data_IF_717929366123
#
_entry.id   IF_717929366123
#
_cell.length_a   1.000
_cell.length_b   1.000
_cell.length_c   1.000
_cell.angle_alpha   90.00
_cell.angle_beta   90.00
_cell.angle_gamma   90.00
#
_symmetry.space_group_name_H-M   'P 1'
#
loop_
_entity.id
_entity.type
_entity.pdbx_description
1 polymer ?
#
# COMPACT_ATOMS: atom_id res chain seq x y z
N UNK A 1 40.92 -0.64 -76.95
CA UNK A 1 39.70 -1.31 -76.91
C UNK A 1 39.90 -2.41 -75.41
N UNK A 2 38.49 -2.50 -74.97
CA UNK A 2 38.96 -1.63 -73.37
C UNK A 2 39.41 -2.74 -72.05
N UNK A 3 39.90 -2.15 -71.21
CA UNK A 3 39.36 -2.32 -69.48
C UNK A 3 38.91 -3.80 -68.56
N UNK A 4 39.86 -4.02 -67.64
CA UNK A 4 38.87 -4.36 -66.55
C UNK A 4 39.93 -4.36 -65.66
N UNK A 5 39.43 -3.42 -64.67
CA UNK A 5 40.02 -3.05 -63.46
C UNK A 5 39.49 -3.62 -62.42
N UNK A 6 39.73 -4.98 -61.09
CA UNK A 6 38.97 -5.78 -60.49
C UNK A 6 38.81 -4.73 -59.20
N UNK A 7 37.99 -4.07 -58.77
CA UNK A 7 37.90 -3.43 -57.07
C UNK A 7 37.20 -4.60 -56.84
N UNK A 8 37.72 -5.17 -55.43
CA UNK A 8 37.57 -5.83 -54.34
C UNK A 8 37.13 -4.58 -52.99
N UNK A 9 35.61 -4.48 -53.24
CA UNK A 9 35.25 -3.44 -52.14
C UNK A 9 34.88 -4.45 -51.03
N UNK A 10 35.99 -4.22 -49.58
CA UNK A 10 35.52 -4.94 -48.60
C UNK A 10 34.36 -4.22 -48.17
N UNK A 11 33.28 -5.08 -48.40
CA UNK A 11 31.68 -4.85 -47.16
C UNK A 11 32.20 -5.06 -45.54
N UNK A 12 32.40 -4.01 -45.12
CA UNK A 12 32.33 -4.29 -43.43
C UNK A 12 30.65 -3.72 -42.86
N UNK A 13 30.57 -5.00 -42.76
CA UNK A 13 28.83 -5.34 -41.59
C UNK A 13 29.34 -4.58 -40.48
N UNK A 14 29.25 -3.63 -40.04
CA UNK A 14 28.79 -3.30 -38.64
C UNK A 14 27.17 -3.70 -38.40
N UNK A 15 27.55 -4.54 -37.70
CA UNK A 15 26.39 -5.69 -36.54
C UNK A 15 26.04 -4.49 -35.68
N UNK A 16 24.95 -4.04 -35.93
CA UNK A 16 24.18 -3.26 -34.78
C UNK A 16 23.14 -3.84 -33.99
N UNK A 17 24.20 -4.94 -32.67
CA UNK A 17 23.43 -5.15 -31.78
C UNK A 17 22.08 -4.52 -31.33
N UNK A 18 20.90 -5.07 -31.50
CA UNK A 18 19.48 -4.39 -30.46
C UNK A 18 19.75 -4.71 -29.06
N UNK A 19 20.55 -3.73 -28.33
CA UNK A 19 20.29 -3.99 -26.80
C UNK A 19 18.81 -3.82 -26.38
N UNK A 20 18.19 -5.30 -26.69
CA UNK A 20 17.05 -5.34 -25.66
C UNK A 20 16.88 -5.19 -24.40
N UNK A 21 16.55 -4.00 -24.28
CA UNK A 21 16.35 -3.38 -22.72
C UNK A 21 15.07 -4.42 -22.10
N UNK A 22 16.21 -5.59 -21.49
CA UNK A 22 15.43 -6.43 -20.71
C UNK A 22 14.15 -5.78 -19.60
N UNK A 23 12.95 -5.25 -20.17
CA UNK A 23 12.36 -4.50 -18.89
C UNK A 23 11.79 -5.75 -17.50
N UNK A 24 12.67 -5.70 -16.66
CA UNK A 24 12.75 -6.48 -15.76
C UNK A 24 11.14 -6.14 -14.87
N UNK A 25 10.29 -6.81 -15.32
CA UNK A 25 8.72 -6.76 -14.57
C UNK A 25 9.15 -7.02 -13.20
N UNK A 26 8.87 -6.16 -12.09
CA UNK A 26 8.70 -7.04 -11.03
C UNK A 26 7.83 -7.66 -10.11
N UNK A 27 8.30 -8.79 -9.71
CA UNK A 27 7.28 -10.14 -9.61
C UNK A 27 6.19 -9.12 -8.92
N UNK A 28 5.30 -9.45 -8.70
CA UNK A 28 3.71 -9.15 -8.28
C UNK A 28 3.80 -10.26 -6.79
N UNK A 29 3.52 -10.21 -6.11
CA UNK A 29 2.64 -11.13 -4.79
C UNK A 29 1.66 -10.70 -4.16
N UNK A 30 1.07 -11.56 -3.63
CA UNK A 30 0.11 -11.21 -3.03
C UNK A 30 0.03 -11.38 -1.58
N UNK A 31 0.02 -10.72 -0.13
CA UNK A 31 0.00 -10.49 0.81
C UNK A 31 -1.28 -10.33 1.91
N UNK A 32 -1.56 -11.87 2.77
CA UNK A 32 -2.68 -11.94 3.68
C UNK A 32 -2.52 -12.09 4.89
N UNK A 33 -2.70 -11.08 5.62
CA UNK A 33 -2.24 -10.46 6.89
C UNK A 33 -3.88 -10.78 7.59
N UNK A 34 -3.24 -11.96 8.22
CA UNK A 34 -4.99 -12.12 9.25
C UNK A 34 -5.09 -11.59 10.99
N UNK A 35 -6.22 -11.19 11.20
CA UNK A 35 -6.61 -11.07 12.90
C UNK A 35 -7.75 -11.74 13.14
N UNK A 36 -8.31 -11.60 14.28
CA UNK A 36 -8.85 -12.56 15.11
C UNK A 36 -9.37 -11.50 15.71
N UNK A 37 -10.56 -10.83 15.61
CA UNK A 37 -11.48 -9.60 16.51
C UNK A 37 -13.05 -10.25 16.97
N UNK A 38 -13.13 -10.35 18.17
CA UNK A 38 -14.13 -11.03 18.91
C UNK A 38 -15.30 -11.69 18.27
N UNK A 39 -14.35 -13.21 17.79
CA UNK A 39 -14.73 -14.24 17.47
C UNK A 39 -14.77 -13.91 15.81
N UNK A 40 -14.50 -13.01 15.08
CA UNK A 40 -14.98 -12.70 13.41
C UNK A 40 -13.39 -12.96 12.94
N UNK A 41 -12.57 -13.48 12.17
CA UNK A 41 -12.19 -13.09 10.81
C UNK A 41 -12.20 -12.09 10.37
N UNK A 42 -11.06 -11.29 10.33
CA UNK A 42 -10.21 -10.14 9.80
C UNK A 42 -9.30 -10.55 9.34
N UNK A 43 -9.35 -9.71 7.62
CA UNK A 43 -8.14 -10.28 6.75
C UNK A 43 -8.23 -8.88 6.22
N UNK A 44 -6.42 -8.40 5.69
CA UNK A 44 -6.30 -7.60 5.03
C UNK A 44 -5.55 -8.50 4.11
N UNK A 45 -6.02 -8.22 2.26
CA UNK A 45 -5.56 -8.61 1.62
C UNK A 45 -4.64 -7.45 0.82
N UNK A 46 -3.74 -7.36 0.74
CA UNK A 46 -2.47 -6.61 -0.19
C UNK A 46 -1.81 -7.29 -1.51
N UNK A 47 -2.09 -6.62 -2.50
CA UNK A 47 -1.23 -6.94 -3.63
C UNK A 47 -0.46 -5.98 -4.04
N UNK A 48 0.71 -6.33 -4.15
CA UNK A 48 1.66 -5.20 -4.33
C UNK A 48 2.93 -6.19 -5.13
N UNK A 49 3.84 -5.02 -5.84
CA UNK A 49 5.71 -5.47 -6.21
C UNK A 49 6.59 -5.70 -5.66
N UNK A 50 7.31 -6.69 -5.86
CA UNK A 50 8.50 -7.16 -5.09
C UNK A 50 9.88 -5.98 -6.24
N UNK A 51 9.35 -5.01 -5.14
CA UNK A 51 10.11 -3.36 -5.84
C UNK A 51 10.21 -2.15 -4.76
N UNK A 52 10.89 -1.65 -4.51
CA UNK A 52 10.74 -0.70 -4.12
C UNK A 52 10.60 0.91 -4.91
N UNK A 53 10.00 1.73 -3.71
CA UNK A 53 9.57 2.99 -4.54
C UNK A 53 11.02 3.80 -4.23
N UNK A 54 11.71 4.31 -5.75
CA UNK A 54 13.19 5.02 -5.68
C UNK A 54 13.27 6.11 -4.32
N UNK A 55 14.08 6.14 -3.95
CA UNK A 55 14.59 7.27 -2.84
C UNK A 55 13.91 8.61 -2.97
N UNK A 56 14.64 8.77 -4.12
CA UNK A 56 14.32 10.38 -4.87
C UNK A 56 12.36 10.77 -4.80
N UNK A 57 11.53 9.78 -4.18
CA UNK A 57 10.26 10.00 -4.35
C UNK A 57 9.51 10.68 -3.57
N UNK A 58 8.55 10.93 -3.14
CA UNK A 58 7.65 11.62 -2.02
C UNK A 58 7.02 10.35 -1.08
N UNK A 59 7.05 9.17 -1.64
CA UNK A 59 6.33 7.82 -0.88
C UNK A 59 7.58 7.11 -1.08
N UNK A 60 8.86 7.83 -0.68
CA UNK A 60 10.16 6.45 -0.83
C UNK A 60 9.58 6.12 0.75
N UNK A 61 9.86 4.99 0.85
CA UNK A 61 9.52 3.93 1.97
C UNK A 61 8.12 3.09 2.21
N UNK A 62 7.59 3.29 1.41
CA UNK A 62 5.73 2.96 0.93
C UNK A 62 6.63 1.25 0.25
N UNK A 63 5.95 0.40 0.48
CA UNK A 63 6.01 -0.80 -0.29
C UNK A 63 4.37 -0.35 -2.05
N UNK A 64 5.09 -0.77 -2.88
CA UNK A 64 4.72 -0.82 -4.27
C UNK A 64 3.64 -1.66 -4.24
N UNK A 65 2.56 -1.22 -3.35
CA UNK A 65 1.00 -1.72 -3.20
C UNK A 65 0.18 -1.07 -4.28
N UNK A 66 -0.79 -2.36 -5.15
CA UNK A 66 -1.46 -1.56 -6.37
C UNK A 66 -2.94 -1.87 -5.89
N UNK A 67 -3.44 -2.73 -4.91
CA UNK A 67 -4.52 -2.77 -4.44
C UNK A 67 -4.37 -3.10 -2.51
N UNK A 68 -5.74 -3.11 -2.04
CA UNK A 68 -5.44 -3.44 -0.49
C UNK A 68 -7.09 -3.49 -0.33
N UNK A 69 -7.38 -4.48 0.13
CA UNK A 69 -8.85 -4.67 0.44
C UNK A 69 -8.97 -5.65 2.33
N UNK A 70 -10.20 -5.19 2.93
CA UNK A 70 -10.31 -5.85 3.90
C UNK A 70 -11.21 -6.63 3.58
N UNK A 71 -11.45 -7.88 4.48
CA UNK A 71 -11.94 -8.74 4.47
C UNK A 71 -12.94 -8.75 6.13
N UNK A 72 -14.30 -8.45 6.65
CA UNK A 72 -14.74 -8.93 7.72
C UNK A 72 -15.71 -10.24 7.42
N UNK A 73 -15.43 -11.25 8.37
CA UNK A 73 -15.95 -12.49 8.00
C UNK A 73 -16.59 -13.03 7.13
N UNK A 74 -15.34 -12.55 5.95
CA UNK A 74 -15.70 -13.08 4.62
C UNK A 74 -16.16 -11.78 3.83
N UNK A 75 -16.89 -10.79 3.89
CA UNK A 75 -17.30 -9.54 3.57
C UNK A 75 -16.30 -8.95 3.43
N UNK A 76 -15.95 -8.56 1.57
CA UNK A 76 -15.02 -7.57 0.81
C UNK A 76 -15.57 -6.30 1.31
N UNK A 77 -14.37 -5.12 1.29
CA UNK A 77 -14.63 -3.63 1.65
C UNK A 77 -13.07 -3.64 0.79
N UNK A 78 -13.05 -2.94 -0.11
CA UNK A 78 -12.15 -1.87 -0.88
C UNK A 78 -12.41 -0.94 -0.80
N UNK A 79 -11.17 -0.77 -0.11
CA UNK A 79 -10.81 1.02 0.51
C UNK A 79 -10.79 1.82 -0.96
N UNK A 80 -11.54 3.24 -0.66
CA UNK A 80 -11.12 4.45 -1.82
C UNK A 80 -10.16 4.94 -1.96
N UNK A 81 -9.29 4.26 -2.28
CA UNK A 81 -7.74 4.88 -2.07
C UNK A 81 -7.65 5.66 -3.71
N UNK A 82 -6.95 6.73 -3.89
CA UNK A 82 -5.95 7.11 -4.72
C UNK A 82 -5.06 6.82 -4.61
N UNK A 83 -4.65 6.78 -6.87
CA UNK A 83 -3.77 6.01 -6.98
C UNK A 83 -2.39 7.21 -7.79
N UNK A 84 -1.17 6.90 -7.33
CA UNK A 84 -0.13 7.81 -7.45
C UNK A 84 0.69 7.33 -8.23
N UNK A 85 1.36 7.46 -9.27
CA UNK A 85 2.53 7.16 -10.35
C UNK A 85 4.02 7.58 -9.69
N UNK A 86 4.55 6.40 -9.10
CA UNK A 86 5.97 6.90 -8.53
C UNK A 86 7.02 5.87 -9.40
N UNK A 87 8.22 6.47 -9.31
CA UNK A 87 9.29 5.74 -10.24
C UNK A 87 9.55 4.64 -9.05
N UNK A 88 10.08 3.90 -9.38
CA UNK A 88 10.81 2.36 -8.44
C UNK A 88 12.35 2.03 -8.97
N UNK A 89 12.78 1.33 -8.23
CA UNK A 89 13.99 0.78 -8.07
C UNK A 89 14.47 0.36 -9.42
N UNK A 90 13.82 -0.37 -10.19
CA UNK A 90 13.94 -0.86 -11.48
C UNK A 90 14.17 0.24 -12.55
N UNK A 91 13.83 1.00 -12.10
CA UNK A 91 13.59 2.10 -12.97
C UNK A 91 11.91 2.61 -13.80
N UNK A 92 11.32 1.82 -13.28
CA UNK A 92 9.77 1.66 -13.92
C UNK A 92 9.16 3.08 -13.21
N UNK A 93 8.10 3.40 -13.79
CA UNK A 93 6.84 3.81 -12.96
C UNK A 93 5.93 2.96 -13.18
N UNK A 94 5.44 2.96 -11.73
CA UNK A 94 4.29 1.99 -11.48
C UNK A 94 2.93 2.89 -10.38
N UNK A 95 1.87 2.62 -10.81
CA UNK A 95 0.82 3.15 -10.20
C UNK A 95 0.59 2.56 -9.37
N UNK A 96 1.00 2.71 -7.78
CA UNK A 96 0.43 2.66 -6.68
C UNK A 96 -0.50 3.22 -5.70
N UNK A 97 -1.33 2.34 -4.71
CA UNK A 97 -2.05 2.96 -3.76
C UNK A 97 -1.17 4.30 -2.99
N UNK A 98 -1.71 5.28 -2.64
CA UNK A 98 -1.04 6.73 -2.22
C UNK A 98 -1.18 6.37 -0.36
N UNK A 99 -2.12 5.35 -0.36
CA UNK A 99 -1.91 4.90 1.16
C UNK A 99 -1.72 3.60 1.55
N UNK A 100 -0.52 2.84 1.92
CA UNK A 100 -0.77 1.67 2.46
C UNK A 100 -1.08 1.00 3.94
N UNK A 101 -1.82 0.23 4.00
CA UNK A 101 -2.23 -0.21 5.30
C UNK A 101 -0.58 -0.73 5.63
N UNK A 102 -0.75 -0.18 7.05
CA UNK A 102 0.81 -1.01 7.63
C UNK A 102 0.60 -1.42 9.14
N UNK A 103 -0.81 -1.41 9.72
CA UNK A 103 -1.01 -1.56 11.09
C UNK A 103 -2.36 -2.35 10.97
N UNK A 104 -2.94 -3.14 11.90
CA UNK A 104 -4.14 -4.03 12.17
C UNK A 104 -4.88 -3.84 13.89
N UNK A 105 -5.57 -3.59 13.92
CA UNK A 105 -5.65 -3.76 15.47
C UNK A 105 -7.33 -4.10 15.58
N UNK A 106 -7.42 -4.78 16.81
CA UNK A 106 -8.95 -5.18 17.51
C UNK A 106 -9.34 -4.41 18.70
N UNK A 107 -10.08 -3.28 18.51
CA UNK A 107 -10.50 -2.57 19.45
C UNK A 107 -11.88 -3.13 20.24
N UNK A 108 -11.77 -3.85 21.52
CA UNK A 108 -13.07 -3.68 22.14
C UNK A 108 -13.73 -2.70 23.15
N UNK A 109 -15.27 -2.79 22.47
CA UNK A 109 -15.87 -1.74 23.34
C UNK A 109 -16.80 -2.77 24.20
N UNK A 110 -17.25 -2.39 25.55
CA UNK A 110 -18.60 -2.25 26.17
C UNK A 110 -19.49 -2.55 25.90
N UNK A 111 -19.84 -2.21 23.90
CA UNK A 111 -21.16 -2.24 23.23
C UNK A 111 -20.62 -2.82 22.19
N UNK A 112 -19.80 -3.14 21.43
CA UNK A 112 -19.20 -3.60 20.38
C UNK A 112 -17.89 -3.25 20.15
N UNK A 113 -16.92 -4.10 19.30
CA UNK A 113 -16.06 -4.10 19.18
C UNK A 113 -15.43 -3.45 18.21
N UNK A 114 -14.56 -2.96 17.75
CA UNK A 114 -13.96 -1.83 15.77
C UNK A 114 -12.87 -3.15 15.63
N UNK A 115 -12.75 -3.13 14.14
CA UNK A 115 -11.73 -2.97 13.52
C UNK A 115 -10.69 -1.55 13.47
N UNK A 116 -9.80 -1.61 13.83
CA UNK A 116 -8.79 -0.75 13.47
C UNK A 116 -8.03 -0.54 11.87
N UNK A 117 -7.20 0.42 11.47
CA UNK A 117 -6.10 -0.19 10.41
C UNK A 117 -5.56 1.31 10.46
N UNK A 118 -4.34 1.14 10.44
CA UNK A 118 -3.39 2.29 10.00
C UNK A 118 -2.66 2.22 9.18
N UNK A 119 -2.40 3.51 8.55
CA UNK A 119 -1.91 3.05 7.06
C UNK A 119 -0.78 4.23 6.83
N UNK A 120 0.63 4.53 6.13
CA UNK A 120 0.93 5.52 5.69
C UNK A 120 0.71 6.28 4.17
N UNK A 121 0.71 7.55 4.08
CA UNK A 121 0.73 8.01 2.81
C UNK A 121 1.63 9.07 2.14
N UNK A 122 2.53 9.71 3.28
CA UNK A 122 3.93 10.01 2.87
C UNK A 122 5.54 8.89 2.52
N UNK A 123 6.16 9.54 3.07
CA UNK A 123 7.55 8.73 3.36
C UNK A 123 7.44 7.82 4.50
N UNK A 124 6.57 7.08 4.55
CA UNK A 124 6.57 6.05 5.64
C UNK A 124 6.95 5.46 7.17
N UNK A 125 7.23 7.31 7.45
CA UNK A 125 7.59 7.61 8.86
C UNK A 125 6.52 7.37 9.98
N UNK A 126 5.67 7.87 9.44
CA UNK A 126 4.38 8.35 10.46
C UNK A 126 3.00 7.48 9.74
N UNK A 127 2.62 6.66 10.87
CA UNK A 127 0.64 6.75 10.40
C UNK A 127 0.49 8.02 10.14
N UNK A 128 -0.23 8.12 8.76
CA UNK A 128 -1.13 9.79 8.28
C UNK A 128 -2.35 9.03 8.39
N UNK A 129 -3.15 7.91 8.18
CA UNK A 129 -4.36 7.57 7.97
C UNK A 129 -4.74 6.29 9.19
N UNK A 130 -5.78 6.84 10.12
CA UNK A 130 -6.45 5.63 10.54
C UNK A 130 -7.56 5.60 10.19
N UNK A 131 -8.18 4.24 10.49
CA UNK A 131 -9.43 3.76 9.44
C UNK A 131 -10.12 3.27 10.91
N UNK A 132 -11.38 3.04 11.34
CA UNK A 132 -12.56 2.09 12.10
C UNK A 132 -13.32 1.90 11.69
N UNK A 133 -13.11 0.38 11.47
CA UNK A 133 -14.74 0.13 10.93
C UNK A 133 -15.06 -1.00 11.87
N UNK A 134 -16.62 -1.06 11.41
CA UNK A 134 -18.01 -2.03 12.95
C UNK A 134 -17.46 -3.73 12.35
N UNK A 135 -17.78 -4.46 12.68
CA UNK A 135 -17.96 -5.66 12.64
C UNK A 135 -18.87 -6.19 12.03
N UNK A 136 -19.51 -5.47 11.07
CA UNK A 136 -20.21 -5.89 10.14
C UNK A 136 -19.87 -4.98 8.92
N UNK A 137 -18.20 -4.75 8.77
CA UNK A 137 -17.54 -4.17 7.65
C UNK A 137 -18.30 -2.23 7.29
N UNK A 138 -18.66 -2.04 8.30
CA UNK A 138 -18.94 -0.50 7.69
C UNK A 138 -17.82 0.72 8.48
N UNK A 139 -16.78 1.24 7.57
CA UNK A 139 -16.36 2.31 8.18
C UNK A 139 -17.32 3.65 8.47
N UNK A 140 -16.87 3.95 10.13
CA UNK A 140 -17.47 4.16 10.85
C UNK A 140 -16.66 5.12 10.88
N UNK A 141 -15.78 5.34 11.29
CA UNK A 141 -14.82 6.61 11.56
C UNK A 141 -13.07 6.80 10.58
N UNK A 142 -12.46 7.69 10.56
CA UNK A 142 -11.49 7.55 9.77
C UNK A 142 -10.95 9.32 10.13
N UNK A 143 -9.59 9.30 10.39
CA UNK A 143 -8.35 10.46 10.42
C UNK A 143 -7.61 10.18 9.09
N UNK A 144 -7.52 11.40 8.60
CA UNK A 144 -6.17 11.45 8.16
C UNK A 144 -5.42 12.39 8.19
N UNK A 145 -4.61 12.67 8.46
CA UNK A 145 -3.39 14.10 8.67
C UNK A 145 -2.07 13.91 9.06
N UNK A 146 -1.00 15.03 8.98
CA UNK A 146 -0.30 15.03 9.37
C UNK A 146 -0.02 16.07 10.45
N UNK A 147 1.47 16.20 10.74
CA UNK A 147 1.74 17.50 11.63
C UNK A 147 1.55 18.67 11.10
N UNK A 148 1.31 18.93 9.47
CA UNK A 148 0.66 20.34 8.74
C UNK A 148 -0.24 20.17 8.55
N UNK A 149 -1.08 19.12 8.21
CA UNK A 149 -2.52 19.58 7.84
C UNK A 149 -3.33 18.40 8.06
N UNK A 150 -4.45 18.27 8.15
CA UNK A 150 -5.72 17.57 7.71
C UNK A 150 -6.27 17.00 6.63
N UNK A 151 -5.97 16.08 5.90
CA UNK A 151 -6.50 15.41 4.75
C UNK A 151 -7.84 15.05 4.45
N UNK A 152 -8.09 13.98 5.55
CA UNK A 152 -10.02 14.04 5.97
C UNK A 152 -10.40 13.56 6.90
N UNK A 153 -11.56 13.96 7.02
CA UNK A 153 -11.85 12.65 8.22
C UNK A 153 -13.59 12.00 8.30
N UNK A 154 -14.17 11.48 8.86
CA UNK A 154 -15.59 10.87 8.98
C UNK A 154 -15.52 10.79 10.49
N UNK A 155 -17.12 11.28 10.85
CA UNK A 155 -17.44 10.81 12.22
C UNK A 155 -16.46 11.46 13.46
N UNK A 156 -16.70 11.16 14.60
CA UNK A 156 -16.04 11.22 15.67
C UNK A 156 -15.72 10.35 16.49
N UNK A 157 -14.52 10.19 17.33
CA UNK A 157 -13.48 9.85 18.70
C UNK A 157 -15.07 9.68 19.38
N UNK A 158 -15.72 10.79 19.96
CA UNK A 158 -17.12 10.34 21.04
C UNK A 158 -17.70 9.54 19.90
N UNK A 159 -18.23 9.63 19.05
CA UNK A 159 -19.37 8.96 18.38
C UNK A 159 -18.24 7.11 18.68
N UNK A 160 -17.34 7.15 18.35
CA UNK A 160 -16.51 5.55 18.23
C UNK A 160 -17.41 5.18 20.45
N UNK A 161 -16.81 5.91 21.39
CA UNK A 161 -16.99 5.89 22.67
C UNK A 161 -18.36 5.76 22.97
N UNK A 162 -19.28 6.61 22.23
CA UNK A 162 -20.85 6.54 22.74
C UNK A 162 -21.46 5.57 21.80
N UNK A 163 -21.33 4.67 20.50
CA UNK A 163 -21.69 3.66 20.08
C UNK A 163 -21.46 2.31 20.09
N UNK A 164 -19.72 2.44 20.74
CA UNK A 164 -19.15 0.81 20.82
C UNK A 164 -18.67 1.09 22.54
N UNK A 165 -18.44 1.83 23.45
CA UNK A 165 -18.12 1.73 24.56
C UNK A 165 -16.71 1.47 24.58
N UNK A 166 -16.11 1.96 23.22
CA UNK A 166 -14.66 1.95 23.13
C UNK A 166 -13.81 2.84 24.55
N UNK A 167 -12.84 2.75 24.72
CA UNK A 167 -12.02 3.37 26.19
C UNK A 167 -11.15 4.54 24.85
N UNK A 168 -11.24 5.70 25.40
CA UNK A 168 -10.40 6.71 24.80
C UNK A 168 -8.77 6.18 24.82
N UNK A 169 -8.22 5.74 25.35
CA UNK A 169 -7.05 5.22 25.41
C UNK A 169 -6.34 4.15 24.55
N UNK A 170 -7.37 3.31 24.38
CA UNK A 170 -7.50 2.63 22.80
C UNK A 170 -7.88 2.73 21.71
N UNK A 171 -8.32 4.36 21.13
CA UNK A 171 -8.53 5.21 20.44
C UNK A 171 -7.07 5.84 19.86
N UNK A 172 -6.24 6.13 21.26
CA UNK A 172 -5.17 7.03 21.43
C UNK A 172 -3.67 6.21 21.12
N UNK A 173 -3.88 5.38 21.41
CA UNK A 173 -2.46 4.52 21.85
C UNK A 173 -2.57 2.91 21.40
N UNK A 174 -3.14 2.62 19.91
CA UNK A 174 -3.14 1.46 19.41
C UNK A 174 -1.70 0.61 19.62
N UNK A 175 -0.46 1.05 19.88
CA UNK A 175 0.52 0.53 20.25
C UNK A 175 0.52 -0.96 20.82
N UNK A 176 -0.17 -0.68 21.97
CA UNK A 176 -0.84 -2.22 22.70
C UNK A 176 -1.25 -3.26 22.20
N UNK A 177 -2.19 -3.30 20.83
CA UNK A 177 -2.94 -4.34 20.67
C UNK A 177 -3.00 -4.39 19.07
N UNK A 178 -1.39 -3.83 18.92
CA UNK A 178 -1.40 -3.72 17.12
C UNK A 178 -0.19 -4.29 16.66
N UNK A 179 -1.11 -5.42 15.28
CA UNK A 179 -0.39 -5.88 14.64
C UNK A 179 0.55 -5.16 13.45
N UNK A 180 1.72 -5.67 13.58
CA UNK A 180 2.51 -4.81 11.94
C UNK A 180 2.16 -5.88 11.15
N UNK A 181 1.97 -5.19 9.91
CA UNK A 181 1.94 -5.66 8.51
C UNK A 181 3.17 -5.08 7.95
N UNK A 182 3.86 -6.75 7.60
CA UNK A 182 5.17 -6.42 7.29
C UNK A 182 5.09 -6.72 5.64
N UNK A 183 6.06 -5.90 5.10
CA UNK A 183 5.88 -6.29 3.27
C UNK A 183 7.65 -6.42 3.09
N UNK A 184 7.86 -7.39 1.51
CA UNK A 184 8.84 -7.74 1.67
C UNK A 184 10.05 -6.60 1.14
N UNK A 185 9.33 -5.30 0.82
CA UNK A 185 9.90 -4.13 -0.31
C UNK A 185 9.10 -2.80 0.88
N UNK A 186 9.45 -2.76 1.81
CA UNK A 186 8.92 -0.90 2.30
C UNK A 186 9.53 -0.20 1.41
#
# INVERSE_FOLDING_TARGET
MPVLRKYVASSTLFFCLPVAAASSDAASYTRTDVLNCDGAKIELVSICQNDAVEQSQEHSGLPVCTDQMLKINGQEKRREIKKVSQLTTTGKTTKMLSNVVVSMACIKGSKGSLVSIGGYGGCGACPEWHGYYSMDGKLVNYVYSNSFRSFGSLGSRDELIEKFGVSKRDLVDESAFVQRVEYERP
#
